data_IF_480482636286
#
_entry.id   IF_480482636286
#
_cell.length_a   1.000
_cell.length_b   1.000
_cell.length_c   1.000
_cell.angle_alpha   90.00
_cell.angle_beta   90.00
_cell.angle_gamma   90.00
#
_symmetry.space_group_name_H-M   'P 1'
#
loop_
_entity.id
_entity.type
_entity.pdbx_description
1 polymer ?
#
# COMPACT_ATOMS: atom_id res chain seq x y z
N UNK A 1 -4.97 -20.60 -15.62
CA UNK A 1 -6.53 -20.14 -15.61
C UNK A 1 -6.88 -20.73 -14.49
N UNK A 2 -7.36 -19.44 -13.62
CA UNK A 2 -7.64 -19.28 -11.92
C UNK A 2 -8.33 -18.22 -12.10
N UNK A 3 -8.77 -17.07 -12.64
CA UNK A 3 -9.54 -15.63 -12.03
C UNK A 3 -10.26 -14.92 -13.07
N UNK A 4 -10.65 -15.74 -13.83
CA UNK A 4 -11.49 -15.29 -15.43
C UNK A 4 -13.01 -15.08 -14.71
N UNK A 5 -13.37 -16.28 -13.59
CA UNK A 5 -14.87 -16.47 -13.24
C UNK A 5 -14.91 -15.97 -11.59
N UNK A 6 -15.64 -14.50 -11.93
CA UNK A 6 -16.12 -14.24 -10.81
C UNK A 6 -16.62 -12.73 -10.62
N UNK A 7 -16.47 -11.88 -11.72
CA UNK A 7 -16.88 -10.65 -11.20
C UNK A 7 -18.30 -10.09 -11.73
N UNK A 8 -19.12 -10.99 -11.91
CA UNK A 8 -20.67 -10.33 -12.39
C UNK A 8 -21.71 -10.72 -11.55
N UNK A 9 -21.34 -11.59 -10.05
CA UNK A 9 -22.41 -12.15 -9.27
C UNK A 9 -22.48 -11.41 -8.21
N UNK A 10 -22.63 -9.91 -8.42
CA UNK A 10 -23.21 -9.25 -6.95
C UNK A 10 -24.41 -8.46 -7.10
N UNK A 11 -25.62 -9.00 -8.20
CA UNK A 11 -26.59 -7.85 -7.83
C UNK A 11 -27.87 -8.59 -7.63
N UNK A 12 -27.73 -9.98 -6.90
CA UNK A 12 -28.96 -10.03 -6.13
C UNK A 12 -28.89 -10.50 -4.58
N UNK A 13 -29.24 -9.58 -3.92
CA UNK A 13 -29.48 -10.13 -2.43
C UNK A 13 -30.70 -9.62 -1.70
N UNK A 14 -31.88 -10.12 -1.69
CA UNK A 14 -33.21 -9.97 -1.58
C UNK A 14 -33.00 -10.86 0.01
N UNK A 15 -34.05 -10.57 1.31
CA UNK A 15 -33.50 -11.09 2.38
C UNK A 15 -34.51 -12.21 2.71
N UNK A 16 -34.34 -13.44 2.58
CA UNK A 16 -35.24 -14.40 3.59
C UNK A 16 -34.98 -14.55 4.83
N UNK A 17 -35.33 -14.19 6.04
CA UNK A 17 -35.43 -15.29 7.16
C UNK A 17 -36.59 -16.05 7.25
N UNK A 18 -36.36 -17.09 7.36
CA UNK A 18 -37.51 -18.24 8.44
C UNK A 18 -36.38 -19.14 8.68
N UNK A 19 -36.44 -19.99 10.44
CA UNK A 19 -36.66 -20.18 11.11
C UNK A 19 -37.17 -21.54 10.79
N UNK A 20 -36.75 -22.72 11.32
CA UNK A 20 -36.52 -24.11 12.07
C UNK A 20 -35.96 -24.97 12.42
N UNK A 21 -35.66 -25.95 13.18
CA UNK A 21 -35.70 -27.42 13.61
C UNK A 21 -34.43 -28.11 13.37
N UNK A 22 -34.04 -28.57 14.30
CA UNK A 22 -33.15 -29.60 14.68
C UNK A 22 -31.92 -29.87 14.29
N UNK A 23 -30.90 -30.93 14.84
CA UNK A 23 -30.52 -31.23 15.63
C UNK A 23 -29.44 -31.96 16.43
N UNK A 24 -28.93 -31.12 17.37
CA UNK A 24 -27.97 -31.27 17.95
C UNK A 24 -27.31 -32.94 18.38
N UNK A 25 -26.95 -33.81 17.88
CA UNK A 25 -25.96 -34.92 18.60
C UNK A 25 -24.16 -34.97 19.07
N UNK A 26 -23.86 -35.02 19.96
CA UNK A 26 -21.82 -35.11 19.80
C UNK A 26 -21.39 -36.77 20.43
N UNK A 27 -20.35 -36.78 20.14
CA UNK A 27 -19.41 -37.52 20.89
C UNK A 27 -19.37 -39.46 20.80
N UNK A 28 -18.18 -39.67 20.88
CA UNK A 28 -17.45 -41.20 21.11
C UNK A 28 -16.97 -41.94 19.96
N UNK A 29 -16.50 -42.45 19.68
CA UNK A 29 -15.12 -43.22 20.59
C UNK A 29 -13.49 -43.00 19.70
N UNK A 30 -12.39 -42.75 20.28
CA UNK A 30 -11.35 -43.50 20.59
C UNK A 30 -10.36 -44.37 19.37
N UNK A 31 -9.06 -44.17 19.09
CA UNK A 31 -8.33 -45.87 18.65
C UNK A 31 -7.07 -44.78 18.87
N UNK A 32 -5.85 -45.34 19.76
CA UNK A 32 -4.52 -45.37 19.65
C UNK A 32 -3.44 -45.51 18.59
N UNK A 33 -2.88 -45.19 18.59
CA UNK A 33 -1.21 -45.32 17.78
C UNK A 33 -0.48 -44.43 17.97
N UNK A 34 0.89 -44.83 18.60
CA UNK A 34 1.90 -43.99 18.81
C UNK A 34 2.95 -43.93 18.17
N UNK A 35 4.13 -43.61 18.45
CA UNK A 35 5.62 -43.81 18.63
C UNK A 35 6.41 -43.12 16.59
N UNK A 36 6.89 -41.89 16.97
CA UNK A 36 8.26 -41.54 16.61
C UNK A 36 9.01 -41.04 16.37
N UNK A 37 9.41 -40.60 17.39
CA UNK A 37 10.71 -39.44 17.32
C UNK A 37 11.81 -39.28 16.39
N UNK A 38 12.05 -38.04 15.56
CA UNK A 38 12.96 -37.56 14.10
C UNK A 38 13.44 -35.80 14.35
N UNK A 39 14.37 -35.44 15.06
CA UNK A 39 14.23 -33.94 14.65
C UNK A 39 15.80 -34.43 13.66
N UNK A 40 15.96 -33.52 12.62
CA UNK A 40 17.16 -33.07 12.10
C UNK A 40 17.67 -31.97 12.65
N UNK A 41 18.92 -31.52 13.15
CA UNK A 41 20.19 -30.37 12.81
C UNK A 41 19.83 -29.26 12.14
N UNK A 42 19.99 -28.36 12.81
CA UNK A 42 20.23 -27.19 12.07
C UNK A 42 21.80 -26.78 12.07
N UNK A 43 22.15 -27.10 10.80
CA UNK A 43 23.98 -26.48 10.45
C UNK A 43 23.70 -25.37 10.06
N UNK A 44 24.75 -23.87 10.99
CA UNK A 44 24.72 -22.83 9.92
C UNK A 44 25.41 -22.47 8.73
N UNK A 45 25.15 -21.84 7.61
CA UNK A 45 25.65 -20.91 7.08
C UNK A 45 26.37 -19.71 7.20
N UNK A 46 27.33 -18.86 7.78
CA UNK A 46 27.44 -17.74 7.36
C UNK A 46 28.15 -17.38 5.76
N UNK A 47 27.12 -16.59 4.89
CA UNK A 47 27.76 -15.77 3.94
C UNK A 47 27.12 -14.38 4.09
N UNK A 48 28.29 -13.32 4.51
CA UNK A 48 28.84 -12.47 4.14
C UNK A 48 29.07 -11.87 2.59
N UNK A 49 28.49 -11.50 1.81
CA UNK A 49 29.03 -10.75 0.52
C UNK A 49 28.72 -9.60 0.29
N UNK A 50 29.76 -8.58 0.65
CA UNK A 50 30.06 -7.49 0.27
C UNK A 50 29.41 -6.65 -1.63
N UNK A 51 28.64 -5.89 -1.47
CA UNK A 51 28.30 -4.97 -2.23
C UNK A 51 29.13 -3.63 -2.84
N UNK A 52 30.42 -3.99 -3.28
CA UNK A 52 30.70 -2.25 -3.63
C UNK A 52 30.83 -2.54 -5.60
N UNK A 53 29.70 -1.15 -5.63
CA UNK A 53 30.09 -0.34 -6.68
C UNK A 53 29.93 -1.12 -8.24
N UNK A 54 28.67 -0.75 -8.73
CA UNK A 54 28.80 -1.13 -10.57
C UNK A 54 27.71 0.28 -10.72
N UNK A 55 28.86 1.18 -10.63
CA UNK A 55 28.10 2.18 -11.57
C UNK A 55 28.15 2.02 -13.25
N UNK A 56 27.28 2.01 -14.06
CA UNK A 56 27.41 1.20 -15.57
C UNK A 56 26.86 1.93 -16.51
N UNK A 57 27.84 2.95 -16.96
CA UNK A 57 27.11 3.81 -18.15
C UNK A 57 27.03 2.89 -19.35
N UNK A 58 25.93 2.84 -20.57
CA UNK A 58 25.58 1.90 -21.32
C UNK A 58 26.74 2.03 -22.57
N UNK A 59 27.42 1.23 -23.03
CA UNK A 59 28.02 1.40 -24.43
C UNK A 59 27.37 -0.39 -24.76
N UNK A 60 26.66 -0.11 -26.38
CA UNK A 60 25.97 -0.86 -26.57
C UNK A 60 27.07 -2.14 -27.61
N UNK A 61 27.26 -3.27 -27.39
CA UNK A 61 26.85 -3.89 -28.64
C UNK A 61 26.36 -5.66 -28.62
N UNK A 62 25.58 -5.61 -29.53
CA UNK A 62 24.57 -6.80 -29.31
C UNK A 62 24.93 -8.26 -29.37
N UNK A 63 24.66 -8.63 -27.82
CA UNK A 63 24.12 -10.13 -28.16
C UNK A 63 23.68 -10.18 -27.01
N UNK A 64 22.34 -10.83 -27.11
CA UNK A 64 21.66 -11.31 -25.85
C UNK A 64 20.37 -10.14 -25.09
N UNK A 65 19.25 -10.84 -26.31
CA UNK A 65 17.84 -10.24 -26.07
C UNK A 65 17.66 -10.88 -24.28
N UNK A 66 17.38 -12.41 -24.68
CA UNK A 66 16.61 -13.40 -23.23
C UNK A 66 17.82 -12.68 -22.08
N UNK A 67 18.53 -12.57 -22.06
CA UNK A 67 19.47 -12.10 -20.82
C UNK A 67 19.04 -10.86 -19.88
N UNK A 68 18.91 -10.14 -21.19
CA UNK A 68 18.39 -8.96 -20.52
C UNK A 68 17.10 -8.65 -19.68
N UNK A 69 16.13 -9.35 -20.41
CA UNK A 69 14.38 -9.63 -20.01
C UNK A 69 14.39 -10.41 -18.48
N UNK A 70 15.52 -11.52 -18.24
CA UNK A 70 15.22 -12.44 -17.23
C UNK A 70 15.92 -11.34 -15.90
N UNK A 71 17.36 -10.39 -16.45
CA UNK A 71 17.52 -9.68 -15.14
C UNK A 71 16.44 -8.06 -14.90
N UNK A 72 15.86 -7.97 -16.18
CA UNK A 72 15.23 -7.19 -15.75
C UNK A 72 13.76 -7.28 -15.07
N UNK A 73 13.17 -8.69 -15.18
CA UNK A 73 12.09 -9.24 -14.25
C UNK A 73 12.44 -9.54 -12.76
N UNK A 74 14.11 -9.93 -12.34
CA UNK A 74 14.64 -9.80 -11.13
C UNK A 74 14.57 -8.39 -10.52
N UNK A 75 14.95 -7.58 -11.18
CA UNK A 75 15.09 -6.24 -10.26
C UNK A 75 13.70 -5.82 -10.36
N UNK A 76 12.75 -5.59 -11.22
CA UNK A 76 11.36 -5.42 -11.01
C UNK A 76 10.56 -6.22 -9.21
N UNK A 77 10.75 -7.45 -9.40
CA UNK A 77 10.66 -7.89 -7.60
C UNK A 77 11.05 -7.14 -7.14
N UNK A 78 12.64 -7.40 -7.27
CA UNK A 78 13.37 -6.77 -5.63
C UNK A 78 12.39 -5.39 -5.46
N UNK A 79 12.19 -4.58 -6.44
CA UNK A 79 11.60 -3.22 -5.98
C UNK A 79 10.40 -3.24 -5.62
N UNK A 80 9.48 -4.29 -6.11
CA UNK A 80 8.16 -4.72 -5.70
C UNK A 80 8.15 -5.11 -4.17
N UNK A 81 9.48 -5.80 -4.10
CA UNK A 81 9.77 -6.67 -2.36
C UNK A 81 9.57 -5.75 -1.47
N UNK A 82 10.97 -4.78 -2.06
CA UNK A 82 11.05 -3.07 -1.21
C UNK A 82 9.76 -2.03 -0.91
N UNK A 83 9.64 -1.82 -2.46
CA UNK A 83 8.19 -1.15 -1.62
C UNK A 83 7.22 -1.76 -0.58
N UNK A 84 6.84 -2.64 -0.84
CA UNK A 84 5.82 -3.49 0.18
C UNK A 84 6.60 -3.89 1.15
N UNK A 85 7.59 -4.16 1.61
CA UNK A 85 8.24 -3.76 2.61
C UNK A 85 8.10 -2.16 3.50
N UNK A 86 7.93 -1.70 2.89
CA UNK A 86 8.11 -0.13 3.49
C UNK A 86 6.99 0.09 3.75
N UNK A 87 5.73 -0.35 2.70
CA UNK A 87 4.34 -0.12 2.99
C UNK A 87 3.74 -0.86 4.15
N UNK A 88 4.30 -2.27 4.26
CA UNK A 88 3.66 -2.78 5.39
C UNK A 88 4.51 -2.06 6.95
N UNK A 89 5.43 -1.69 6.92
CA UNK A 89 6.29 -1.26 8.58
C UNK A 89 5.92 0.28 8.01
N UNK A 90 5.18 0.78 7.30
CA UNK A 90 4.95 2.74 7.54
C UNK A 90 3.73 2.88 8.52
N UNK A 91 3.54 3.47 9.15
CA UNK A 91 2.10 3.75 9.36
C UNK A 91 1.54 4.51 8.51
N UNK A 92 1.52 5.52 7.86
CA UNK A 92 1.43 6.35 6.84
C UNK A 92 1.14 5.79 5.07
N UNK A 93 0.04 6.05 3.84
CA UNK A 93 0.54 5.64 2.91
C UNK A 93 1.37 6.27 2.04
N UNK A 94 2.81 5.48 2.03
CA UNK A 94 4.15 6.18 0.82
C UNK A 94 3.21 6.08 -0.79
N UNK A 95 3.77 7.44 -1.00
CA UNK A 95 4.23 7.78 -2.85
C UNK A 95 3.82 6.69 -3.57
N UNK A 96 2.70 6.65 -4.21
CA UNK A 96 2.35 5.77 -5.44
C UNK A 96 3.48 5.40 -6.38
N UNK A 97 3.95 4.13 -6.30
CA UNK A 97 5.20 3.67 -7.16
C UNK A 97 4.50 3.68 -8.71
N UNK A 98 4.35 4.31 -9.56
CA UNK A 98 3.87 4.57 -10.46
C UNK A 98 4.25 3.82 -11.75
N UNK A 99 5.63 4.24 -11.93
CA UNK A 99 7.03 3.81 -12.69
C UNK A 99 6.94 2.23 -12.38
N UNK A 100 7.06 1.40 -10.95
CA UNK A 100 7.61 0.19 -10.86
C UNK A 100 6.29 -0.71 -11.03
N UNK A 101 5.03 -0.05 -10.32
CA UNK A 101 3.75 -1.07 -11.06
C UNK A 101 3.41 -0.78 -12.61
N UNK A 102 3.99 0.11 -13.34
CA UNK A 102 3.87 0.31 -14.89
C UNK A 102 4.94 -1.03 -15.65
N UNK A 103 5.78 -1.10 -15.30
CA UNK A 103 7.53 -1.72 -15.34
C UNK A 103 6.28 -3.57 -15.27
N UNK A 104 6.30 -3.71 -14.03
CA UNK A 104 6.04 -5.02 -13.60
C UNK A 104 4.82 -5.73 -14.35
N UNK A 105 3.59 -4.65 -14.43
CA UNK A 105 2.22 -4.87 -15.58
C UNK A 105 2.75 -5.21 -16.92
N UNK A 106 3.93 -4.22 -17.19
CA UNK A 106 4.11 -4.85 -18.62
C UNK A 106 4.95 -6.49 -18.71
N UNK A 107 5.89 -7.11 -17.46
CA UNK A 107 6.25 -7.43 -17.05
C UNK A 107 5.22 -8.45 -17.17
N UNK A 108 4.54 -8.42 -16.77
CA UNK A 108 3.66 -9.64 -16.23
C UNK A 108 2.23 -10.00 -17.79
N UNK A 109 2.47 -9.09 -18.28
CA UNK A 109 1.38 -9.04 -19.55
C UNK A 109 2.48 -10.05 -20.70
N UNK A 110 3.78 -9.63 -20.80
CA UNK A 110 4.89 -10.66 -21.80
C UNK A 110 5.11 -12.01 -21.30
N UNK A 111 4.63 -12.45 -19.80
CA UNK A 111 5.33 -13.59 -19.29
C UNK A 111 3.65 -14.59 -19.62
N UNK A 112 2.68 -13.63 -19.41
CA UNK A 112 1.55 -14.25 -19.49
C UNK A 112 1.44 -14.83 -21.19
N UNK A 113 1.52 -13.85 -22.32
CA UNK A 113 1.67 -14.53 -23.79
C UNK A 113 2.78 -15.07 -23.67
N UNK A 114 3.87 -15.41 -23.11
CA UNK A 114 4.77 -16.47 -23.35
C UNK A 114 4.43 -18.00 -22.99
N UNK A 115 3.83 -17.79 -21.57
CA UNK A 115 3.09 -18.93 -21.32
C UNK A 115 2.19 -19.59 -22.27
N UNK A 116 1.57 -18.85 -22.63
CA UNK A 116 0.66 -19.15 -23.93
C UNK A 116 0.68 -19.73 -25.30
N UNK A 117 1.93 -19.53 -25.29
CA UNK A 117 2.22 -19.83 -26.79
C UNK A 117 3.20 -21.13 -26.75
N UNK A 118 4.10 -21.44 -25.74
CA UNK A 118 4.90 -22.02 -24.93
C UNK A 118 3.57 -23.30 -24.86
N UNK A 119 2.50 -23.23 -24.11
CA UNK A 119 1.17 -24.24 -23.72
C UNK A 119 0.88 -24.52 -25.24
N UNK A 120 1.18 -24.01 -26.52
CA UNK A 120 0.22 -24.28 -27.39
C UNK A 120 1.32 -24.78 -28.24
N UNK A 121 2.24 -25.30 -28.01
CA UNK A 121 3.71 -25.16 -28.56
C UNK A 121 3.36 -26.97 -28.43
N UNK A 122 3.66 -26.96 -26.79
CA UNK A 122 3.91 -28.88 -26.42
C UNK A 122 2.23 -29.28 -26.39
N UNK A 123 1.11 -28.59 -26.93
CA UNK A 123 -0.39 -29.13 -27.16
C UNK A 123 -0.10 -30.09 -28.56
N UNK A 124 0.86 -28.85 -29.51
CA UNK A 124 0.93 -29.74 -30.87
C UNK A 124 1.88 -30.57 -31.44
N UNK A 125 3.15 -30.31 -30.75
CA UNK A 125 4.20 -31.10 -30.58
C UNK A 125 4.37 -32.51 -29.97
N UNK A 126 3.72 -32.67 -29.04
CA UNK A 126 3.05 -33.82 -27.94
C UNK A 126 4.30 -33.27 -26.97
N UNK A 127 4.45 -34.13 -25.71
CA UNK A 127 5.29 -34.44 -24.64
C UNK A 127 6.49 -34.68 -25.09
N UNK A 128 7.33 -34.11 -26.20
CA UNK A 128 8.54 -34.21 -26.14
C UNK A 128 9.38 -33.70 -24.95
N UNK A 129 9.40 -34.78 -24.23
CA UNK A 129 9.84 -35.01 -22.78
C UNK A 129 11.66 -34.15 -22.88
N UNK A 130 11.56 -32.81 -22.77
CA UNK A 130 12.74 -32.42 -22.04
C UNK A 130 13.46 -32.99 -21.39
N UNK A 131 15.06 -33.42 -21.52
CA UNK A 131 15.55 -34.24 -20.80
C UNK A 131 15.79 -33.46 -19.47
N UNK A 132 15.69 -32.49 -19.13
CA UNK A 132 15.57 -31.71 -18.10
C UNK A 132 14.13 -32.51 -16.81
N UNK A 133 14.74 -32.43 -15.54
CA UNK A 133 13.77 -32.99 -14.92
C UNK A 133 12.43 -31.84 -14.32
N UNK A 134 12.49 -30.58 -14.96
CA UNK A 134 11.60 -29.71 -14.38
C UNK A 134 11.51 -28.94 -16.49
N UNK A 135 10.27 -28.95 -16.42
CA UNK A 135 9.21 -27.98 -17.60
C UNK A 135 9.50 -26.52 -17.55
N UNK A 136 10.42 -26.03 -18.46
CA UNK A 136 10.34 -24.48 -18.34
C UNK A 136 9.16 -23.65 -18.60
N UNK A 137 8.24 -24.40 -18.92
CA UNK A 137 6.72 -23.69 -18.62
C UNK A 137 6.44 -23.56 -16.90
N UNK A 138 6.55 -24.89 -16.56
CA UNK A 138 6.17 -24.59 -14.70
C UNK A 138 7.38 -23.26 -14.26
N UNK A 139 8.64 -23.36 -14.66
CA UNK A 139 8.97 -22.12 -13.90
C UNK A 139 9.04 -20.77 -14.41
N UNK A 140 8.61 -20.41 -15.32
CA UNK A 140 7.86 -19.32 -16.05
C UNK A 140 6.63 -19.04 -15.11
N UNK A 141 5.69 -20.19 -15.28
CA UNK A 141 4.89 -20.10 -14.50
C UNK A 141 4.46 -19.37 -12.87
N UNK A 142 5.62 -20.36 -12.39
CA UNK A 142 6.01 -19.95 -10.95
C UNK A 142 6.55 -18.64 -10.40
N UNK A 143 7.34 -18.06 -11.41
CA UNK A 143 7.92 -16.57 -11.56
C UNK A 143 6.65 -15.80 -11.47
N UNK A 144 5.77 -16.11 -12.20
CA UNK A 144 4.63 -15.09 -12.66
C UNK A 144 3.74 -15.47 -11.68
N UNK A 145 3.19 -16.57 -10.60
CA UNK A 145 2.73 -16.03 -9.66
C UNK A 145 3.60 -15.57 -8.38
N UNK A 146 4.66 -15.21 -8.84
CA UNK A 146 5.66 -14.90 -7.65
C UNK A 146 5.49 -13.48 -8.00
N UNK A 147 5.49 -13.01 -8.98
CA UNK A 147 5.18 -11.37 -8.97
C UNK A 147 3.81 -10.97 -8.73
N UNK A 148 2.69 -11.57 -9.46
CA UNK A 148 1.46 -11.50 -8.81
C UNK A 148 1.48 -11.65 -7.69
N UNK A 149 2.11 -12.37 -6.63
CA UNK A 149 1.62 -11.99 -5.14
C UNK A 149 2.37 -10.80 -5.11
N UNK A 150 3.49 -10.27 -5.04
CA UNK A 150 3.93 -8.97 -4.01
C UNK A 150 3.32 -7.60 -4.95
N UNK A 151 2.53 -7.94 -6.13
CA UNK A 151 1.59 -6.78 -6.52
C UNK A 151 0.51 -6.82 -5.49
N UNK A 152 -0.40 -7.92 -5.40
CA UNK A 152 -1.23 -8.06 -4.65
C UNK A 152 -0.92 -7.63 -3.31
N UNK A 153 0.46 -8.15 -2.98
CA UNK A 153 0.03 -7.71 -1.49
C UNK A 153 0.77 -6.47 -0.89
N UNK A 154 1.30 -5.26 -1.92
CA UNK A 154 1.49 -4.10 -2.05
C UNK A 154 0.18 -3.93 -2.11
N UNK A 155 -0.68 -4.26 -3.21
CA UNK A 155 -2.06 -3.28 -3.11
C UNK A 155 -2.95 -3.60 -2.33
N UNK A 156 -3.15 -4.53 -1.59
CA UNK A 156 -3.51 -4.99 -0.03
C UNK A 156 -3.21 -4.21 1.27
N UNK A 157 -1.83 -4.31 1.08
CA UNK A 157 -1.17 -3.15 2.34
C UNK A 157 -1.73 -1.77 2.00
N UNK A 158 -1.83 -0.99 1.02
CA UNK A 158 -2.57 0.03 0.68
C UNK A 158 -3.92 0.25 0.90
N UNK A 159 -5.02 -0.88 0.57
CA UNK A 159 -6.09 -0.50 0.53
C UNK A 159 -6.56 -0.58 1.91
N UNK A 160 -5.43 -1.40 2.71
CA UNK A 160 -6.16 -1.48 4.31
C UNK A 160 -5.68 -0.17 5.41
N UNK A 161 -4.77 0.56 4.81
CA UNK A 161 -4.35 1.55 5.30
C UNK A 161 -5.92 2.72 4.91
N UNK A 162 -5.94 2.60 3.83
CA UNK A 162 -6.68 3.89 2.78
C UNK A 162 -8.46 3.82 3.51
N UNK A 163 -8.52 2.14 3.92
CA UNK A 163 -9.88 1.80 4.56
C UNK A 163 -10.20 2.77 5.97
N UNK A 164 -8.62 2.58 6.87
CA UNK A 164 -8.54 3.79 7.71
C UNK A 164 -8.31 4.62 7.71
N UNK A 165 -8.40 5.29 6.71
CA UNK A 165 -7.79 6.65 6.57
C UNK A 165 -8.54 7.64 5.83
N UNK A 166 -9.87 6.82 5.09
CA UNK A 166 -10.39 7.42 3.72
C UNK A 166 -11.46 8.31 4.42
N UNK A 167 -11.94 8.96 5.86
CA UNK A 167 -12.16 9.90 6.23
C UNK A 167 -11.52 11.35 5.81
N UNK A 168 -10.67 11.03 6.47
CA UNK A 168 -9.53 11.99 6.59
C UNK A 168 -8.96 12.59 5.24
N UNK A 169 -8.80 11.43 4.13
CA UNK A 169 -8.16 11.39 2.28
C UNK A 169 -9.74 12.26 1.81
N UNK A 170 -10.55 11.80 1.92
CA UNK A 170 -11.58 12.64 1.63
C UNK A 170 -11.68 13.80 1.98
N UNK A 171 -11.80 14.08 3.12
CA UNK A 171 -11.84 15.82 3.99
C UNK A 171 -10.82 16.68 3.21
N UNK A 172 -9.16 16.00 2.89
CA UNK A 172 -8.34 16.54 2.07
C UNK A 172 -9.33 17.21 1.08
N UNK A 173 -9.56 16.47 0.12
CA UNK A 173 -10.17 16.72 -1.40
C UNK A 173 -11.16 17.05 -1.27
N UNK A 174 -11.97 17.35 -0.21
CA UNK A 174 -12.88 18.45 0.04
C UNK A 174 -12.52 20.07 0.01
N UNK A 175 -11.14 20.03 1.22
CA UNK A 175 -10.18 21.31 1.11
C UNK A 175 -9.50 21.94 0.03
N UNK A 176 -9.41 20.95 -0.69
CA UNK A 176 -8.72 21.17 -1.71
C UNK A 176 -9.90 21.65 -3.20
N UNK A 177 -10.78 21.43 -3.00
CA UNK A 177 -11.37 21.81 -3.83
C UNK A 177 -12.25 23.46 -3.61
N UNK A 178 -12.25 23.50 -2.19
CA UNK A 178 -12.74 24.94 -2.07
C UNK A 178 -11.98 25.68 -2.08
N UNK A 179 -10.73 25.41 -2.32
CA UNK A 179 -9.42 26.64 -2.42
C UNK A 179 -9.01 26.55 -3.83
N UNK A 180 -10.12 25.71 -4.98
CA UNK A 180 -9.97 25.97 -6.26
C UNK A 180 -11.10 26.98 -6.92
N UNK A 181 -11.76 27.15 -6.01
CA UNK A 181 -13.29 28.03 -6.45
C UNK A 181 -12.85 29.54 -6.35
N UNK A 182 -12.32 30.15 -7.63
CA UNK A 182 -12.11 31.51 -7.80
C UNK A 182 -13.34 32.32 -6.97
N UNK A 183 -12.43 33.54 -5.78
CA UNK A 183 -13.38 34.52 -5.50
C UNK A 183 -14.06 35.31 -6.84
N UNK A 184 -15.10 34.45 -7.17
CA UNK A 184 -15.04 35.81 -8.46
C UNK A 184 -16.14 36.69 -8.12
N UNK A 185 -16.56 37.73 -7.17
CA UNK A 185 -16.81 38.92 -7.55
C UNK A 185 -17.81 39.12 -6.31
N UNK A 186 -17.10 40.09 -5.49
CA UNK A 186 -17.53 41.35 -5.37
C UNK A 186 -16.38 42.53 -4.74
N UNK A 187 -16.00 43.07 -6.03
CA UNK A 187 -15.78 44.21 -6.18
C UNK A 187 -16.60 45.52 -5.96
N UNK A 188 -17.16 46.05 -4.25
CA UNK A 188 -17.22 47.36 -4.15
C UNK A 188 -17.18 48.43 -4.20
N UNK A 189 -16.86 48.98 -5.53
CA UNK A 189 -16.03 50.58 -5.00
C UNK A 189 -17.31 51.43 -4.23
N UNK A 190 -16.87 51.86 -2.96
CA UNK A 190 -17.46 53.14 -2.86
C UNK A 190 -16.11 53.17 -1.59
N UNK A 191 -15.89 54.03 -1.50
CA UNK A 191 -14.86 55.06 -0.57
C UNK A 191 -15.52 55.13 0.81
N UNK A 192 -14.97 54.46 2.39
CA UNK A 192 -14.95 55.13 3.15
C UNK A 192 -14.08 54.48 4.39
N UNK A 193 -13.02 54.58 4.79
CA UNK A 193 -12.33 54.30 5.94
C UNK A 193 -12.81 54.01 7.00
N UNK A 194 -13.56 53.34 8.16
CA UNK A 194 -13.55 53.40 9.15
C UNK A 194 -13.71 51.39 9.73
N UNK A 195 -12.33 51.20 10.56
CA UNK A 195 -12.63 49.91 11.65
C UNK A 195 -12.46 48.64 10.98
N UNK A 196 -11.16 48.24 11.47
CA UNK A 196 -10.80 47.09 11.06
C UNK A 196 -11.12 46.12 11.70
N UNK A 197 -12.15 45.61 11.45
CA UNK A 197 -12.75 43.86 11.98
C UNK A 197 -12.93 43.27 11.24
N UNK A 198 -11.61 41.99 11.40
CA UNK A 198 -11.80 40.67 10.63
C UNK A 198 -12.53 40.10 9.66
N UNK A 199 -12.67 40.33 8.76
CA UNK A 199 -12.30 39.43 7.48
C UNK A 199 -11.73 37.86 7.96
N UNK A 200 -12.42 37.50 8.64
CA UNK A 200 -12.58 35.60 8.85
C UNK A 200 -12.99 35.03 7.72
N UNK A 201 -12.25 34.80 6.84
CA UNK A 201 -12.32 33.61 5.81
C UNK A 201 -12.28 32.63 6.74
N UNK A 202 -13.15 31.80 6.70
CA UNK A 202 -13.43 30.63 7.29
C UNK A 202 -12.89 29.64 6.43
N UNK A 203 -11.45 29.92 6.85
CA UNK A 203 -10.24 28.39 6.06
C UNK A 203 -10.90 27.38 6.86
N UNK A 204 -11.17 26.34 6.37
CA UNK A 204 -11.20 25.36 6.95
C UNK A 204 -10.16 24.95 7.50
N UNK A 205 -10.08 23.72 8.68
CA UNK A 205 -8.48 23.52 9.38
C UNK A 205 -7.78 22.49 8.16
N UNK A 206 -6.32 22.87 8.07
CA UNK A 206 -6.01 21.93 7.29
C UNK A 206 -5.52 20.61 7.87
N UNK A 207 -5.49 19.19 7.66
CA UNK A 207 -5.07 18.30 7.73
C UNK A 207 -3.27 18.34 8.07
N UNK A 208 -2.83 17.49 9.14
CA UNK A 208 -1.60 17.03 9.50
C UNK A 208 -0.19 16.72 8.33
N UNK A 209 -0.80 16.21 8.17
CA UNK A 209 -0.28 14.43 7.31
C UNK A 209 -1.10 14.18 6.32
N UNK A 210 -0.72 15.26 5.47
CA UNK A 210 -1.70 14.82 4.03
C UNK A 210 -1.25 13.87 3.09
N UNK A 211 -1.99 12.80 2.75
CA UNK A 211 -1.71 11.14 2.49
C UNK A 211 -2.41 11.52 0.92
N UNK A 212 -3.69 12.19 0.51
CA UNK A 212 -4.05 12.23 -0.88
C UNK A 212 -3.36 12.17 -1.86
N UNK A 213 -2.35 12.87 -2.19
CA UNK A 213 -1.33 12.99 -3.05
C UNK A 213 -0.89 12.12 -3.38
N UNK A 214 -0.15 11.05 -2.12
CA UNK A 214 0.33 9.89 -2.04
C UNK A 214 -0.43 8.57 -2.62
N UNK A 215 -1.78 8.97 -3.36
CA UNK A 215 -2.30 7.79 -3.72
C UNK A 215 -2.70 8.08 -5.54
N UNK A 216 -3.02 6.97 -5.92
CA UNK A 216 -3.24 6.34 -7.65
C UNK A 216 -4.64 7.30 -8.03
N UNK A 217 -4.89 7.69 -8.62
CA UNK A 217 -6.60 8.16 -8.98
C UNK A 217 -7.45 6.92 -8.78
N UNK A 218 -7.36 5.74 -8.88
CA UNK A 218 -8.32 5.03 -8.67
C UNK A 218 -8.00 4.58 -6.91
N UNK A 219 -6.87 4.54 -6.09
CA UNK A 219 -6.83 4.72 -4.83
C UNK A 219 -7.93 5.84 -4.01
N UNK A 220 -7.78 7.20 -4.60
CA UNK A 220 -8.40 8.37 -4.50
C UNK A 220 -9.89 8.00 -4.39
N UNK A 221 -10.62 7.30 -5.40
CA UNK A 221 -11.55 7.32 -6.13
C UNK A 221 -12.34 6.00 -4.78
N UNK A 222 -11.65 5.03 -4.52
CA UNK A 222 -12.30 3.96 -3.13
C UNK A 222 -12.32 4.61 -2.23
N UNK A 223 -11.14 5.72 -2.06
CA UNK A 223 -11.54 6.40 -0.51
C UNK A 223 -12.42 7.51 -0.49
N UNK A 224 -13.15 7.67 -1.97
CA UNK A 224 -14.21 8.55 -1.55
C UNK A 224 -15.35 7.60 -1.55
N UNK A 225 -14.89 6.84 -1.96
CA UNK A 225 -16.54 5.67 -2.12
C UNK A 225 -16.88 5.53 -0.70
N UNK A 226 -15.55 5.03 0.17
CA UNK A 226 -15.53 4.26 1.68
C UNK A 226 -16.21 5.33 2.34
N UNK A 227 -16.11 6.20 2.40
CA UNK A 227 -15.72 7.43 3.32
C UNK A 227 -17.59 7.93 3.06
N UNK A 228 -18.01 8.29 1.87
CA UNK A 228 -19.16 8.53 1.55
C UNK A 228 -20.23 7.44 1.74
N UNK A 229 -20.04 6.23 1.67
CA UNK A 229 -20.75 4.50 2.22
C UNK A 229 -20.39 4.75 3.73
N UNK A 230 -19.28 5.05 3.98
CA UNK A 230 -19.35 5.04 5.48
C UNK A 230 -20.53 6.18 6.57
N UNK A 231 -20.51 6.99 5.63
CA UNK A 231 -21.55 8.12 6.53
C UNK A 231 -22.91 7.78 6.00
N UNK A 232 -23.29 7.45 5.10
CA UNK A 232 -24.70 6.71 4.31
C UNK A 232 -24.98 5.84 5.31
N UNK A 233 -23.99 5.20 5.57
CA UNK A 233 -24.21 3.60 6.55
C UNK A 233 -24.82 4.18 7.68
N UNK A 234 -23.50 5.35 8.73
CA UNK A 234 -24.29 5.97 9.69
C UNK A 234 -25.18 6.30 10.04
N UNK A 235 -25.77 7.17 9.46
CA UNK A 235 -26.84 8.46 8.64
C UNK A 235 -28.38 7.29 9.08
N UNK A 236 -28.05 6.25 8.15
CA UNK A 236 -29.10 5.02 8.20
C UNK A 236 -29.37 4.50 9.52
N UNK A 237 -28.12 4.44 10.58
CA UNK A 237 -28.46 3.35 11.31
C UNK A 237 -28.32 4.50 12.79
N UNK A 238 -28.57 5.92 12.89
CA UNK A 238 -28.65 6.26 13.53
C UNK A 238 -28.52 8.18 13.75
N UNK A 239 -27.39 8.45 13.05
CA UNK A 239 -27.13 9.89 12.70
C UNK A 239 -28.08 10.65 12.30
N UNK A 240 -29.32 10.33 11.50
CA UNK A 240 -30.37 10.93 11.48
C UNK A 240 -31.18 11.45 12.83
N UNK A 241 -31.02 10.59 13.69
CA UNK A 241 -31.89 11.36 15.08
C UNK A 241 -30.91 12.38 16.01
N UNK A 242 -30.02 12.68 15.49
CA UNK A 242 -28.77 13.60 16.24
C UNK A 242 -28.86 15.39 15.31
N UNK A 243 -28.80 15.97 16.18
CA UNK A 243 -28.97 17.68 15.79
C UNK A 243 -27.68 17.51 14.67
N UNK A 244 -28.28 18.88 13.22
CA UNK A 244 -27.96 18.69 11.88
C UNK A 244 -26.51 18.95 12.23
N UNK A 245 -25.97 19.45 13.31
CA UNK A 245 -24.51 20.03 13.73
C UNK A 245 -23.67 18.85 13.46
N UNK A 246 -24.29 17.95 13.92
CA UNK A 246 -23.38 16.40 14.75
C UNK A 246 -23.74 15.08 13.21
N UNK A 247 -24.48 16.04 12.23
CA UNK A 247 -24.89 14.77 11.70
C UNK A 247 -23.73 14.54 10.35
N UNK A 248 -21.98 15.78 10.92
CA UNK A 248 -20.88 15.49 9.74
C UNK A 248 -20.11 14.39 10.07
N UNK A 249 -19.40 13.69 9.76
CA UNK A 249 -18.43 12.44 9.43
C UNK A 249 -16.72 13.69 9.90
N UNK A 250 -17.14 14.60 9.09
CA UNK A 250 -16.06 15.91 8.37
C UNK A 250 -15.76 17.46 9.24
N UNK A 251 -15.18 17.90 9.69
CA UNK A 251 -15.02 18.81 9.92
C UNK A 251 -15.94 20.29 9.30
N UNK A 252 -16.83 20.92 10.11
CA UNK A 252 -17.77 21.89 9.39
C UNK A 252 -17.55 22.68 10.23
N UNK A 253 -18.27 24.17 8.95
CA UNK A 253 -17.89 25.62 9.53
C UNK A 253 -18.87 26.21 10.72
N UNK A 254 -19.57 25.64 11.14
CA UNK A 254 -20.09 26.36 12.15
C UNK A 254 -19.78 26.31 13.72
N UNK A 255 -19.02 25.10 13.70
CA UNK A 255 -18.42 25.17 14.74
C UNK A 255 -17.06 24.50 14.99
N UNK A 256 -16.62 24.42 13.98
CA UNK A 256 -14.83 24.32 13.56
C UNK A 256 -14.00 23.34 14.61
N UNK A 257 -14.58 22.36 15.16
CA UNK A 257 -13.71 21.90 16.09
C UNK A 257 -14.24 20.51 15.71
N UNK A 258 -13.14 19.31 15.63
CA UNK A 258 -13.49 18.31 14.88
C UNK A 258 -12.56 17.60 13.91
N UNK A 259 -11.51 18.46 14.00
CA UNK A 259 -9.79 17.25 13.61
C UNK A 259 -9.95 16.03 14.05
N UNK A 260 -10.15 16.01 15.08
CA UNK A 260 -9.80 15.20 16.01
C UNK A 260 -10.55 13.78 15.69
N UNK A 261 -11.73 14.10 15.05
CA UNK A 261 -12.20 13.16 14.20
C UNK A 261 -11.82 12.21 13.23
N UNK A 262 -10.89 13.06 12.45
CA UNK A 262 -10.21 12.42 11.48
C UNK A 262 -9.46 11.45 12.18
N UNK A 263 -8.96 10.20 11.65
CA UNK A 263 -8.03 9.10 11.50
C UNK A 263 -6.87 10.04 11.00
N UNK A 264 -6.01 9.51 11.96
CA UNK A 264 -4.33 10.26 11.46
C UNK A 264 -3.56 8.78 11.89
N UNK A 265 -2.48 8.99 10.83
CA UNK A 265 -1.20 8.02 10.55
C UNK A 265 -0.51 8.46 12.08
N UNK A 266 -0.42 7.23 12.93
CA UNK A 266 0.71 7.62 14.04
C UNK A 266 2.26 7.24 13.56
N UNK A 267 2.85 8.57 13.28
CA UNK A 267 4.32 8.50 13.03
C UNK A 267 5.07 8.47 14.65
N UNK A 268 4.63 8.25 15.71
CA UNK A 268 5.38 7.97 16.71
C UNK A 268 5.72 6.17 16.63
N UNK A 269 5.10 5.77 16.01
CA UNK A 269 5.60 4.60 15.95
C UNK A 269 6.70 3.50 15.77
N UNK A 270 7.31 2.55 16.33
CA UNK A 270 8.36 2.01 16.77
C UNK A 270 8.92 1.24 15.00
N UNK A 271 9.90 1.74 14.25
CA UNK A 271 10.09 0.56 12.84
C UNK A 271 11.34 0.20 13.15
N UNK A 272 11.90 -0.93 12.36
CA UNK A 272 13.17 -1.12 11.83
C UNK A 272 13.34 -0.64 10.90
N UNK A 273 15.07 0.26 10.50
CA UNK A 273 14.78 0.59 8.94
C UNK A 273 16.57 0.41 9.25
N UNK A 274 16.82 -0.04 7.75
CA UNK A 274 18.10 -0.50 7.04
C UNK A 274 18.72 1.02 6.22
N UNK A 275 19.64 1.42 6.76
CA UNK A 275 20.46 2.44 6.07
C UNK A 275 20.32 1.92 4.97
N UNK A 276 20.45 2.72 3.28
CA UNK A 276 21.19 1.77 2.29
C UNK A 276 22.32 2.76 1.31
N UNK A 277 22.30 4.28 2.03
CA UNK A 277 23.57 4.35 2.25
C UNK A 277 23.65 5.50 3.11
N UNK A 278 24.92 6.16 3.21
CA UNK A 278 25.28 6.98 4.58
C UNK A 278 24.50 7.96 4.85
N UNK A 279 23.72 8.02 5.65
CA UNK A 279 22.98 9.20 6.28
C UNK A 279 23.80 10.44 6.83
N UNK A 280 24.88 10.25 6.88
CA UNK A 280 25.66 11.42 7.96
C UNK A 280 25.08 11.56 9.49
N UNK A 281 24.92 12.81 9.75
CA UNK A 281 24.35 12.85 11.30
C UNK A 281 23.22 12.85 11.07
N UNK A 282 22.50 12.01 11.83
CA UNK A 282 20.76 11.71 12.14
C UNK A 282 20.61 12.30 13.38
N UNK A 283 19.62 13.17 13.67
CA UNK A 283 19.04 12.74 14.84
C UNK A 283 17.65 11.94 14.85
N UNK A 284 18.09 10.84 16.21
CA UNK A 284 17.18 9.85 16.51
C UNK A 284 16.41 10.32 17.66
N UNK A 285 16.49 11.33 18.28
CA UNK A 285 16.19 11.73 19.71
C UNK A 285 14.66 11.31 19.29
N UNK A 286 14.14 11.30 20.80
CA UNK A 286 12.56 10.99 21.34
C UNK A 286 12.08 12.25 22.44
N UNK A 287 11.66 12.80 22.03
CA UNK A 287 10.76 13.75 22.91
C UNK A 287 11.46 15.37 22.94
N UNK A 288 12.17 15.75 22.09
CA UNK A 288 13.35 16.52 22.69
C UNK A 288 14.57 16.27 22.79
N UNK A 289 15.06 15.25 22.97
CA UNK A 289 16.94 14.77 23.62
C UNK A 289 17.12 14.70 22.28
N UNK A 290 18.29 15.34 22.09
CA UNK A 290 18.98 15.69 20.52
C UNK A 290 20.15 14.15 20.55
N UNK A 291 19.46 13.23 20.47
CA UNK A 291 19.94 11.63 20.38
C UNK A 291 21.02 12.19 18.64
N UNK A 292 21.73 12.83 18.70
CA UNK A 292 23.03 12.60 17.21
C UNK A 292 23.47 11.48 16.97
N UNK A 293 23.50 10.90 16.30
CA UNK A 293 24.10 9.86 15.80
C UNK A 293 24.64 9.30 14.59
N UNK A 294 25.93 9.03 13.85
CA UNK A 294 25.89 9.18 12.71
C UNK A 294 25.75 7.74 12.31
N UNK A 295 24.73 7.42 11.35
CA UNK A 295 24.33 6.50 10.57
C UNK A 295 25.26 5.98 9.01
N UNK A 296 25.97 5.03 9.02
CA UNK A 296 26.34 4.42 8.29
C UNK A 296 25.86 3.38 7.72
N UNK A 297 26.23 3.15 5.72
CA UNK A 297 25.17 2.31 5.21
C UNK A 297 25.41 1.00 5.47
N UNK A 298 24.20 -0.17 5.67
CA UNK A 298 24.25 -1.47 6.15
C UNK A 298 23.59 -1.28 7.63
N UNK A 299 23.82 -0.42 8.35
CA UNK A 299 23.30 -0.61 10.02
C UNK A 299 21.75 -0.18 9.72
N UNK A 300 21.50 -0.97 11.06
CA UNK A 300 19.76 -1.43 11.56
C UNK A 300 19.55 -0.20 12.56
N UNK A 301 18.57 0.08 12.58
CA UNK A 301 18.63 1.32 13.89
C UNK A 301 16.91 1.00 14.31
N UNK A 302 16.34 1.15 15.14
CA UNK A 302 15.23 1.15 15.88
C UNK A 302 15.00 2.59 16.51
N UNK A 303 13.66 3.59 16.06
CA UNK A 303 13.63 4.36 15.82
C UNK A 303 11.97 4.54 15.34
N UNK A 304 11.38 5.80 16.20
CA UNK A 304 10.07 6.27 15.68
C UNK A 304 9.77 6.69 14.40
N UNK A 305 8.83 6.30 13.73
CA UNK A 305 8.78 6.73 12.24
C UNK A 305 8.91 7.83 11.43
N UNK A 306 8.55 8.95 12.46
CA UNK A 306 9.23 10.68 12.67
C UNK A 306 10.57 10.75 11.96
N UNK A 307 11.29 10.13 12.75
CA UNK A 307 12.70 10.18 12.35
C UNK A 307 13.49 9.58 10.74
N UNK A 308 12.58 8.47 10.74
CA UNK A 308 13.06 7.82 9.24
C UNK A 308 12.49 8.37 8.00
N UNK A 309 10.76 8.69 8.36
CA UNK A 309 9.82 9.45 7.26
C UNK A 309 10.64 10.09 6.64
N UNK A 310 11.66 10.89 6.43
CA UNK A 310 11.97 11.28 4.83
C UNK A 310 13.33 10.62 4.19
N UNK A 311 13.80 9.78 5.07
CA UNK A 311 14.74 9.01 4.55
C UNK A 311 14.26 7.62 3.98
N UNK A 312 12.83 7.28 4.60
CA UNK A 312 11.83 6.28 3.29
C UNK A 312 11.35 6.89 2.02
N UNK A 313 11.02 8.30 2.21
CA UNK A 313 10.72 8.83 0.89
C UNK A 313 11.62 9.04 0.15
N UNK A 314 12.76 9.28 0.21
CA UNK A 314 13.41 9.47 -0.91
C UNK A 314 14.39 8.20 -1.22
N UNK A 315 13.77 7.12 -0.56
CA UNK A 315 14.52 5.73 -0.89
C UNK A 315 15.93 5.46 -0.38
N UNK A 316 16.18 6.42 0.80
CA UNK A 316 17.71 6.04 1.65
C UNK A 316 17.28 4.71 2.79
N UNK A 317 16.00 4.91 3.55
CA UNK A 317 16.15 3.85 4.72
C UNK A 317 15.28 2.67 3.44
N UNK A 318 15.26 1.74 4.31
CA UNK A 318 14.56 0.16 3.55
C UNK A 318 14.11 -0.13 5.56
N UNK A 319 12.35 -0.11 5.17
CA UNK A 319 12.11 -0.53 6.44
C UNK A 319 11.99 -2.41 6.28
N UNK A 320 11.96 -2.73 7.59
CA UNK A 320 12.11 -4.22 7.55
C UNK A 320 11.07 -4.91 8.94
#
# INVERSE_FOLDING_TARGET
>A
MFFEENLNDTTDYEPLLHDDGASVRPLSQVSDGGASSGTPSMGGINTTFGLDGLSLTPTVSGVGAEATTQSASAAAIQLLMEATANERFSPEVLPYPASAINTVINIIQRAQRQLETMVAKETREGAARSLLPFRPLDIIGLELQRVQFFLCELLRCRLRKIDRLATSIYYEGLVAAQSSVPQLGLRHADGTEELSSASATTALPEVRIPQRQNLSPKEQWVADRLARSAHATLMKSGLQSMPAALQHLVPHSSEAEGLEILPEPDLGMYVFGVALEDLGVVNLGEGGQDALRAINAGELFLTPYRNFRPYVMSGQVRLV
#
